data_IF_853885699629
#
_entry.id   IF_853885699629
#
_cell.length_a   1.000
_cell.length_b   1.000
_cell.length_c   1.000
_cell.angle_alpha   90.00
_cell.angle_beta   90.00
_cell.angle_gamma   90.00
#
_symmetry.space_group_name_H-M   'P 1'
#
loop_
_entity.id
_entity.type
_entity.pdbx_description
1 polymer ?
#
# COMPACT_ATOMS: atom_id res chain seq x y z
N UNK A 1 -16.28 15.78 79.34
CA UNK A 1 -18.08 16.01 79.31
C UNK A 1 -17.88 17.03 78.15
N UNK A 2 -18.24 16.50 77.24
CA UNK A 2 -19.59 16.32 76.43
C UNK A 2 -20.62 17.46 76.46
N UNK A 3 -21.38 17.58 75.09
CA UNK A 3 -21.88 17.23 74.29
C UNK A 3 -21.78 18.02 72.83
N UNK A 4 -22.20 17.67 71.93
CA UNK A 4 -22.39 16.26 71.11
C UNK A 4 -22.21 16.44 69.09
N UNK A 5 -22.50 15.05 68.82
CA UNK A 5 -22.02 15.63 67.38
C UNK A 5 -23.44 14.88 66.74
N UNK A 6 -23.17 15.86 65.41
CA UNK A 6 -24.60 15.51 64.40
C UNK A 6 -24.25 15.10 63.30
N UNK A 7 -24.12 13.93 63.00
CA UNK A 7 -23.99 14.02 61.49
C UNK A 7 -25.38 13.38 60.47
N UNK A 8 -25.15 14.39 59.01
CA UNK A 8 -26.71 14.55 58.46
C UNK A 8 -26.04 13.56 57.21
N UNK A 9 -27.21 12.27 57.36
CA UNK A 9 -27.58 11.12 56.67
C UNK A 9 -28.80 11.21 55.70
N UNK A 10 -28.89 11.06 54.56
CA UNK A 10 -30.15 11.18 53.81
C UNK A 10 -29.97 9.54 52.98
N UNK A 11 -31.61 9.01 53.22
CA UNK A 11 -32.59 7.82 52.78
C UNK A 11 -32.04 7.03 51.25
N UNK A 12 -30.66 6.90 51.51
CA UNK A 12 -30.20 5.54 50.74
C UNK A 12 -28.33 4.92 50.79
N UNK A 13 -27.96 5.07 52.08
CA UNK A 13 -27.50 4.12 52.55
C UNK A 13 -25.44 4.31 51.96
N UNK A 14 -25.37 4.92 50.93
CA UNK A 14 -24.10 5.31 49.97
C UNK A 14 -23.58 6.41 50.73
N UNK A 15 -21.96 5.91 50.90
CA UNK A 15 -20.83 7.05 51.08
C UNK A 15 -20.60 8.18 50.15
N UNK A 16 -20.89 8.97 49.95
CA UNK A 16 -20.33 10.34 48.82
C UNK A 16 -18.65 9.71 49.18
N UNK A 17 -18.26 9.69 47.76
CA UNK A 17 -16.20 9.73 47.67
C UNK A 17 -16.56 11.36 47.00
N UNK A 18 -16.18 12.19 47.92
CA UNK A 18 -15.61 13.43 47.04
C UNK A 18 -14.88 13.63 45.69
N UNK A 19 -15.58 14.13 45.23
CA UNK A 19 -15.50 14.05 43.96
C UNK A 19 -14.23 15.91 43.83
N UNK A 20 -13.20 15.55 44.10
CA UNK A 20 -12.20 17.12 43.58
C UNK A 20 -11.79 16.81 41.87
N UNK A 21 -12.65 17.89 41.34
CA UNK A 21 -12.66 18.73 40.05
C UNK A 21 -11.09 19.23 40.19
N UNK A 22 -10.03 18.83 39.47
CA UNK A 22 -8.65 19.86 39.63
C UNK A 22 -8.81 20.84 38.70
N UNK A 23 -8.76 21.90 38.32
CA UNK A 23 -8.92 23.23 37.43
C UNK A 23 -7.11 23.25 37.10
N UNK A 24 -6.82 23.53 35.72
CA UNK A 24 -5.71 22.91 35.14
C UNK A 24 -5.01 24.13 35.36
N UNK A 25 -4.94 25.24 36.40
CA UNK A 25 -4.48 26.37 36.32
C UNK A 25 -3.91 26.87 37.76
N UNK A 26 -3.85 26.04 38.56
CA UNK A 26 -2.58 26.41 39.91
C UNK A 26 -1.31 26.43 39.14
N UNK A 27 -0.21 26.93 40.41
CA UNK A 27 1.33 26.91 40.38
C UNK A 27 1.93 25.44 41.08
N UNK A 28 2.47 24.82 40.64
CA UNK A 28 2.50 23.27 41.51
C UNK A 28 2.45 23.48 43.60
N UNK A 29 3.43 24.40 43.56
CA UNK A 29 3.83 24.61 45.29
C UNK A 29 2.42 24.76 45.65
N UNK A 30 1.17 25.41 45.43
CA UNK A 30 -0.12 24.95 46.00
C UNK A 30 -0.95 23.64 45.80
N UNK A 31 -0.69 22.95 45.20
CA UNK A 31 -0.89 21.64 44.82
C UNK A 31 -0.22 21.17 45.93
N UNK A 32 1.15 20.81 45.71
CA UNK A 32 2.20 20.12 46.65
C UNK A 32 1.87 20.73 48.22
N UNK A 33 1.51 22.06 48.81
CA UNK A 33 1.01 22.43 50.11
C UNK A 33 -0.21 21.93 50.13
N UNK A 34 -1.22 21.48 49.78
CA UNK A 34 -2.52 20.88 49.58
C UNK A 34 -1.96 19.27 49.87
N UNK A 35 -1.42 18.97 49.22
CA UNK A 35 -0.81 17.27 49.65
C UNK A 35 -0.03 17.13 50.79
N UNK A 36 0.71 18.04 51.58
CA UNK A 36 1.76 18.26 52.59
C UNK A 36 0.78 18.17 53.86
N UNK A 37 -0.86 18.36 53.48
CA UNK A 37 -1.77 18.49 54.87
C UNK A 37 -2.27 17.11 55.56
N UNK A 38 -2.40 16.30 54.52
CA UNK A 38 -2.71 14.92 54.50
C UNK A 38 -2.06 13.64 54.52
N UNK A 39 -1.60 13.38 55.93
CA UNK A 39 -0.63 12.44 56.48
C UNK A 39 -0.32 11.07 55.10
N UNK A 40 1.20 11.03 55.35
CA UNK A 40 1.65 10.07 54.45
C UNK A 40 1.09 9.30 53.82
N UNK A 41 1.05 9.40 52.22
CA UNK A 41 0.72 8.67 51.25
C UNK A 41 1.50 7.33 51.16
N UNK A 42 1.09 6.16 51.30
CA UNK A 42 1.62 5.17 51.30
C UNK A 42 1.89 4.51 49.80
N UNK A 43 3.28 4.92 49.10
CA UNK A 43 3.15 4.26 47.58
C UNK A 43 3.06 3.15 47.50
N UNK A 44 2.13 2.27 46.70
CA UNK A 44 2.36 0.61 46.22
C UNK A 44 3.37 0.63 45.78
N UNK A 45 4.57 -0.51 45.93
CA UNK A 45 5.60 -0.88 44.98
C UNK A 45 5.42 -0.59 43.52
N UNK A 46 3.97 -1.53 42.86
CA UNK A 46 4.03 -1.39 41.51
C UNK A 46 3.49 -0.14 41.13
N UNK A 47 3.13 1.07 41.69
CA UNK A 47 2.92 2.48 41.36
C UNK A 47 4.56 3.20 41.68
N UNK A 48 5.10 3.00 42.30
CA UNK A 48 6.54 3.39 42.23
C UNK A 48 7.42 2.93 41.55
N UNK A 49 7.35 1.30 41.21
CA UNK A 49 7.70 0.72 39.82
C UNK A 49 7.29 1.01 38.50
N UNK A 50 5.69 1.61 37.99
CA UNK A 50 5.19 2.42 37.35
C UNK A 50 5.80 3.75 36.97
N UNK A 51 5.69 4.36 38.22
CA UNK A 51 6.82 5.84 37.79
C UNK A 51 7.83 5.85 37.90
N UNK A 52 8.88 5.08 38.24
CA UNK A 52 10.14 5.01 37.59
C UNK A 52 11.04 4.34 36.39
N UNK A 53 10.02 2.93 36.27
CA UNK A 53 10.74 2.12 35.31
C UNK A 53 10.01 2.66 33.45
N UNK A 54 8.64 2.88 33.91
CA UNK A 54 8.22 3.50 32.62
C UNK A 54 8.11 5.36 32.47
N UNK A 55 9.13 5.72 31.38
CA UNK A 55 9.29 6.84 31.28
C UNK A 55 7.73 7.20 30.66
N UNK A 56 7.67 8.01 30.81
CA UNK A 56 5.87 8.92 30.39
C UNK A 56 6.68 9.75 29.13
N UNK A 57 6.96 8.53 28.12
CA UNK A 57 7.72 9.00 26.70
C UNK A 57 6.05 9.16 26.03
N UNK A 58 5.68 10.63 26.39
CA UNK A 58 4.94 11.83 25.62
C UNK A 58 5.62 11.77 24.30
N UNK A 59 5.67 10.76 23.37
CA UNK A 59 5.92 10.62 22.07
C UNK A 59 4.72 11.84 21.36
N UNK A 60 4.85 12.68 21.33
CA UNK A 60 3.67 13.77 20.38
C UNK A 60 3.08 12.61 19.41
N UNK A 61 1.77 12.05 19.58
CA UNK A 61 1.29 11.26 18.84
C UNK A 61 1.11 11.08 17.26
N UNK A 62 1.71 12.35 16.75
CA UNK A 62 2.32 12.93 15.03
C UNK A 62 3.51 12.78 15.03
N UNK A 63 4.33 11.61 15.03
CA UNK A 63 5.41 10.73 13.99
C UNK A 63 5.69 11.63 12.51
N UNK A 64 4.90 11.98 11.89
CA UNK A 64 4.31 12.28 10.63
C UNK A 64 5.33 13.71 10.47
N UNK A 65 4.77 14.47 11.84
CA UNK A 65 4.91 16.07 11.82
C UNK A 65 6.31 15.61 12.52
N UNK A 66 6.85 14.71 12.68
CA UNK A 66 8.23 14.46 13.42
C UNK A 66 9.24 14.16 12.71
N UNK A 67 8.92 12.81 11.28
CA UNK A 67 9.95 12.51 10.29
C UNK A 67 9.37 13.12 8.82
N UNK A 68 8.46 14.00 8.71
CA UNK A 68 8.01 14.16 7.38
C UNK A 68 7.20 12.76 6.57
N UNK A 69 6.29 13.56 5.66
CA UNK A 69 5.80 12.28 4.71
C UNK A 69 6.80 11.94 3.24
N UNK A 70 6.85 10.54 3.59
CA UNK A 70 7.78 10.40 2.25
C UNK A 70 6.63 9.70 1.42
N UNK A 71 5.79 10.00 1.14
CA UNK A 71 4.79 9.45 -0.14
C UNK A 71 5.02 10.34 -1.45
N UNK A 72 5.17 11.56 -1.16
CA UNK A 72 5.80 12.65 -2.99
C UNK A 72 7.40 11.42 -2.85
N UNK A 73 7.95 11.62 -2.62
CA UNK A 73 9.28 10.35 -3.12
C UNK A 73 8.78 9.38 -3.77
N UNK A 74 8.31 8.54 -2.86
CA UNK A 74 7.58 7.29 -3.81
C UNK A 74 7.07 8.24 -4.71
N UNK A 75 6.25 8.60 -4.64
CA UNK A 75 5.36 9.13 -6.32
C UNK A 75 6.67 9.89 -7.33
N UNK A 76 7.58 10.76 -6.42
CA UNK A 76 8.46 11.00 -8.02
C UNK A 76 9.34 9.89 -8.36
N UNK A 77 9.55 8.96 -7.86
CA UNK A 77 10.16 7.44 -7.94
C UNK A 77 9.38 7.08 -9.55
N UNK A 78 7.97 7.06 -9.06
CA UNK A 78 6.80 6.40 -10.04
C UNK A 78 7.31 7.13 -11.41
N UNK A 79 6.59 8.34 -11.28
CA UNK A 79 6.75 9.59 -12.02
C UNK A 79 7.75 9.79 -13.49
N UNK A 80 8.62 9.64 -12.69
CA UNK A 80 10.53 10.07 -12.91
C UNK A 80 10.44 8.58 -14.17
N UNK A 81 9.84 7.90 -13.94
CA UNK A 81 10.47 6.34 -14.45
C UNK A 81 9.58 6.08 -15.33
N UNK A 82 7.93 6.10 -15.08
CA UNK A 82 6.65 5.43 -15.82
C UNK A 82 6.76 6.68 -17.05
N UNK A 83 6.68 7.99 -16.75
CA UNK A 83 6.43 9.22 -17.64
C UNK A 83 7.64 8.82 -19.28
N UNK A 84 8.91 8.70 -18.88
CA UNK A 84 9.45 7.98 -19.89
C UNK A 84 9.56 7.01 -20.56
N UNK A 85 9.44 5.99 -20.01
CA UNK A 85 8.89 4.42 -20.29
C UNK A 85 7.36 4.36 -21.33
N UNK A 86 6.39 5.13 -20.83
CA UNK A 86 5.17 5.66 -21.54
C UNK A 86 5.46 6.25 -22.94
N UNK A 87 6.45 7.25 -22.73
CA UNK A 87 6.53 7.80 -24.10
C UNK A 87 7.20 7.18 -25.11
N UNK A 88 8.58 5.98 -24.41
CA UNK A 88 9.09 4.81 -25.50
C UNK A 88 8.11 3.72 -26.08
N UNK A 89 7.48 3.50 -24.95
CA UNK A 89 6.26 2.63 -25.36
C UNK A 89 5.17 2.87 -26.73
N UNK A 90 5.03 4.39 -26.76
CA UNK A 90 4.20 5.14 -27.58
C UNK A 90 5.16 5.71 -29.09
N UNK A 91 6.64 4.73 -29.06
CA UNK A 91 7.02 5.70 -30.07
C UNK A 91 7.46 6.98 -29.98
N UNK A 92 7.40 7.87 -29.25
CA UNK A 92 7.38 9.63 -29.32
C UNK A 92 8.64 9.87 -29.91
N UNK A 93 8.82 10.61 -30.62
CA UNK A 93 10.18 11.22 -31.30
C UNK A 93 11.31 10.21 -31.75
N UNK A 94 10.47 9.07 -32.57
CA UNK A 94 11.44 7.78 -32.92
C UNK A 94 12.19 6.94 -31.45
N UNK A 95 11.74 7.55 -30.06
CA UNK A 95 12.18 6.52 -29.11
C UNK A 95 11.51 5.31 -29.22
N UNK A 96 12.08 4.22 -28.27
CA UNK A 96 11.59 2.64 -28.43
C UNK A 96 12.81 2.22 -27.68
N UNK A 97 12.96 0.84 -27.64
CA UNK A 97 13.87 -0.50 -27.42
C UNK A 97 13.55 -0.75 -26.02
N UNK A 98 11.94 -0.68 -25.25
CA UNK A 98 11.73 -1.62 -24.51
C UNK A 98 11.91 -0.85 -22.97
N UNK A 99 12.40 0.17 -22.70
CA UNK A 99 13.16 1.07 -21.89
C UNK A 99 14.49 1.30 -21.61
N UNK A 100 15.26 0.41 -22.34
CA UNK A 100 16.51 0.51 -22.09
C UNK A 100 17.57 1.60 -21.98
N UNK A 101 17.24 3.01 -22.93
CA UNK A 101 17.78 3.86 -22.59
C UNK A 101 17.35 4.43 -21.30
N UNK A 102 16.66 4.18 -20.14
CA UNK A 102 16.45 4.64 -18.99
C UNK A 102 16.63 3.95 -17.97
N UNK A 103 17.26 2.60 -18.24
CA UNK A 103 17.56 1.34 -16.78
C UNK A 103 18.37 2.00 -15.84
N UNK A 104 19.02 3.35 -16.00
CA UNK A 104 19.47 3.80 -14.76
C UNK A 104 18.54 4.73 -14.19
N UNK A 105 17.37 5.44 -15.21
CA UNK A 105 16.05 5.40 -14.01
C UNK A 105 15.66 4.64 -13.67
N UNK A 106 15.32 3.91 -14.23
CA UNK A 106 14.62 2.53 -13.50
C UNK A 106 15.28 1.69 -12.17
N UNK A 107 16.61 1.76 -11.77
CA UNK A 107 17.34 1.57 -10.79
C UNK A 107 17.18 2.69 -9.58
N UNK A 108 17.83 3.41 -9.95
CA UNK A 108 17.81 4.84 -8.61
C UNK A 108 16.59 5.64 -8.79
N UNK A 109 15.89 5.82 -9.65
CA UNK A 109 14.43 6.76 -8.97
C UNK A 109 13.41 5.64 -9.13
N UNK A 110 12.89 5.04 -10.02
CA UNK A 110 12.17 3.67 -9.85
C UNK A 110 12.27 3.21 -8.54
N UNK A 111 13.29 2.49 -8.64
CA UNK A 111 13.86 1.08 -7.66
C UNK A 111 13.63 1.58 -6.22
N UNK A 112 15.20 2.34 -6.36
CA UNK A 112 16.06 2.63 -5.07
C UNK A 112 15.06 3.77 -3.95
N UNK A 113 14.75 4.43 -5.05
CA UNK A 113 13.64 5.51 -4.16
C UNK A 113 12.41 5.15 -3.49
N UNK A 114 11.77 4.54 -4.24
CA UNK A 114 10.61 3.81 -4.21
C UNK A 114 10.65 2.94 -2.77
N UNK A 115 11.86 1.64 -3.04
CA UNK A 115 12.02 1.19 -2.23
C UNK A 115 12.42 2.03 -0.35
N UNK A 116 13.21 2.84 -0.72
CA UNK A 116 13.33 3.94 0.40
C UNK A 116 12.02 4.55 0.97
N UNK A 117 11.16 4.91 0.35
CA UNK A 117 9.96 5.42 0.46
C UNK A 117 8.89 4.54 1.23
N UNK A 118 8.93 3.24 0.58
CA UNK A 118 7.97 2.61 0.86
C UNK A 118 8.74 2.26 2.46
N UNK A 119 9.82 1.59 2.81
CA UNK A 119 10.53 1.87 4.31
C UNK A 119 10.42 3.06 5.13
N UNK A 120 10.39 4.05 4.59
CA UNK A 120 9.67 4.85 5.39
C UNK A 120 8.26 5.01 6.06
N UNK A 121 7.20 4.70 4.68
CA UNK A 121 5.86 4.47 4.71
C UNK A 121 5.65 3.60 6.15
N UNK A 122 6.79 2.33 5.95
CA UNK A 122 6.56 1.36 7.28
C UNK A 122 6.73 2.40 8.74
N UNK A 123 7.61 3.02 8.72
CA UNK A 123 7.61 4.23 10.20
C UNK A 123 6.23 4.99 10.22
N UNK A 124 6.07 5.04 9.64
CA UNK A 124 4.62 5.83 9.69
C UNK A 124 3.42 4.97 10.00
N UNK A 125 3.30 3.65 9.83
CA UNK A 125 2.37 2.62 9.76
C UNK A 125 1.55 2.34 8.55
N UNK A 126 1.91 3.00 7.37
CA UNK A 126 1.22 3.10 6.35
C UNK A 126 1.29 2.04 5.11
N UNK A 127 1.09 0.73 5.84
CA UNK A 127 0.97 -0.78 4.96
C UNK A 127 -0.06 -0.37 3.79
N UNK A 128 -0.47 0.12 3.63
CA UNK A 128 -1.01 0.73 1.85
C UNK A 128 -0.30 1.00 1.11
N UNK A 129 0.44 2.03 1.53
CA UNK A 129 1.54 3.36 0.75
C UNK A 129 2.77 1.98 0.62
N UNK A 130 3.35 1.96 1.79
CA UNK A 130 4.17 0.94 1.90
C UNK A 130 4.68 -0.58 0.47
N UNK A 131 3.54 -1.33 0.90
CA UNK A 131 3.04 -2.02 0.03
C UNK A 131 2.96 -1.92 -1.20
N UNK A 132 2.48 -0.76 -2.16
CA UNK A 132 2.47 -0.26 -3.48
C UNK A 132 4.09 0.23 -3.59
N UNK A 133 4.70 1.19 -2.64
CA UNK A 133 5.84 1.57 -3.22
C UNK A 133 6.75 0.54 -3.24
N UNK A 134 6.97 -0.28 -2.11
CA UNK A 134 8.02 -1.22 -2.27
C UNK A 134 7.81 -2.10 -3.21
N UNK A 135 6.69 -3.16 -4.16
CA UNK A 135 6.28 -2.86 -5.18
C UNK A 135 6.44 -2.90 -6.36
N UNK A 136 6.38 -1.85 -6.54
CA UNK A 136 6.38 -0.96 -7.94
C UNK A 136 8.35 -0.44 -7.93
N UNK A 137 8.56 -0.15 -6.44
CA UNK A 137 10.54 -0.24 -6.63
C UNK A 137 11.47 -1.71 -6.86
N UNK A 138 10.45 -2.97 -6.43
CA UNK A 138 10.55 -4.14 -7.02
C UNK A 138 10.75 -4.49 -8.36
N UNK A 139 9.36 -3.87 -8.82
CA UNK A 139 9.14 -3.91 -10.48
C UNK A 139 10.42 -3.36 -11.33
N UNK A 140 10.77 -1.85 -10.90
CA UNK A 140 11.44 -1.55 -11.23
C UNK A 140 13.09 -1.51 -11.63
N UNK A 141 13.23 -2.52 -10.13
CA UNK A 141 14.68 -3.24 -10.20
C UNK A 141 14.59 -4.32 -11.41
N UNK A 142 13.60 -5.15 -11.12
CA UNK A 142 13.51 -6.38 -11.94
C UNK A 142 13.51 -6.66 -13.41
N UNK A 143 12.73 -4.85 -13.60
CA UNK A 143 12.98 -4.61 -15.28
C UNK A 143 14.54 -4.34 -15.83
N UNK A 144 15.15 -3.26 -14.99
CA UNK A 144 16.44 -3.18 -14.81
C UNK A 144 17.28 -4.13 -15.37
N UNK A 145 16.88 -4.65 -14.24
CA UNK A 145 17.94 -6.56 -14.84
C UNK A 145 17.96 -7.21 -15.72
N UNK A 146 16.72 -7.09 -16.18
CA UNK A 146 16.26 -7.69 -17.48
C UNK A 146 16.75 -7.16 -18.47
N UNK A 147 16.69 -5.93 -18.82
CA UNK A 147 17.13 -4.90 -19.88
C UNK A 147 18.34 -5.13 -19.99
N UNK A 148 18.91 -4.95 -18.85
CA UNK A 148 20.81 -5.20 -18.83
C UNK A 148 21.49 -6.16 -19.47
N UNK A 149 22.29 -6.43 -21.09
CA UNK A 149 22.39 -7.60 -21.41
C UNK A 149 22.98 -8.06 -20.56
N UNK A 150 24.19 -7.71 -19.56
CA UNK A 150 25.41 -8.46 -19.23
C UNK A 150 24.81 -9.46 -18.20
N UNK A 151 23.43 -9.66 -17.95
CA UNK A 151 22.54 -10.63 -17.06
C UNK A 151 21.69 -11.53 -18.10
N UNK A 152 21.49 -11.28 -19.04
CA UNK A 152 21.78 -12.25 -20.25
C UNK A 152 20.49 -12.73 -20.16
N UNK A 153 19.26 -12.29 -19.41
CA UNK A 153 17.59 -12.89 -19.49
C UNK A 153 16.88 -13.17 -20.63
N UNK A 154 17.13 -11.99 -21.84
CA UNK A 154 16.56 -12.46 -23.27
C UNK A 154 17.60 -13.79 -23.70
N UNK A 155 19.52 -13.51 -23.02
CA UNK A 155 20.02 -14.29 -24.34
C UNK A 155 19.88 -15.64 -23.85
N UNK A 156 19.52 -15.88 -22.61
CA UNK A 156 19.17 -17.31 -22.19
C UNK A 156 18.07 -18.06 -23.03
N UNK A 157 17.01 -17.55 -23.90
CA UNK A 157 16.39 -18.07 -25.10
C UNK A 157 16.93 -17.72 -26.83
N UNK A 158 15.76 -17.86 -27.32
CA UNK A 158 16.19 -17.39 -28.34
C UNK A 158 16.55 -16.31 -29.46
N UNK A 159 18.08 -15.61 -28.97
CA UNK A 159 18.20 -14.16 -29.40
C UNK A 159 18.38 -13.76 -30.06
N UNK A 160 18.29 -14.91 -31.59
CA UNK A 160 18.81 -14.60 -32.94
C UNK A 160 17.30 -14.52 -33.39
N UNK A 161 16.14 -15.07 -33.01
CA UNK A 161 15.31 -14.72 -33.16
C UNK A 161 14.34 -12.99 -32.80
N UNK A 162 13.81 -12.65 -33.47
CA UNK A 162 13.67 -10.71 -33.02
C UNK A 162 12.19 -11.13 -32.38
N UNK A 163 11.46 -12.24 -32.61
CA UNK A 163 10.15 -12.01 -31.77
C UNK A 163 10.52 -12.99 -30.34
N UNK A 164 11.46 -13.62 -30.40
CA UNK A 164 12.41 -14.61 -29.20
C UNK A 164 11.05 -15.15 -28.32
N UNK A 165 10.18 -15.72 -28.54
CA UNK A 165 9.08 -16.56 -28.34
C UNK A 165 8.81 -17.06 -27.06
N UNK A 166 9.93 -17.86 -26.49
CA UNK A 166 10.26 -18.26 -25.12
C UNK A 166 10.54 -17.09 -24.16
N UNK A 167 11.29 -16.13 -24.76
CA UNK A 167 11.37 -15.47 -23.53
C UNK A 167 9.99 -14.23 -23.23
N UNK A 168 9.79 -13.99 -24.91
CA UNK A 168 8.44 -12.92 -25.01
C UNK A 168 6.67 -13.55 -23.65
N UNK A 169 6.86 -14.34 -24.41
CA UNK A 169 5.38 -15.89 -23.06
C UNK A 169 5.96 -15.81 -21.83
N UNK A 170 7.55 -16.00 -21.35
CA UNK A 170 7.56 -16.09 -20.27
C UNK A 170 7.56 -14.48 -19.26
N UNK A 171 8.15 -14.05 -19.94
CA UNK A 171 8.03 -12.21 -19.30
C UNK A 171 6.60 -11.56 -19.43
N UNK A 172 5.74 -12.03 -20.43
CA UNK A 172 4.55 -11.57 -20.32
C UNK A 172 3.90 -11.82 -18.75
N UNK A 173 3.82 -13.59 -18.63
CA UNK A 173 3.09 -13.57 -17.06
C UNK A 173 3.65 -12.22 -16.31
N UNK A 174 5.24 -12.22 -15.85
CA UNK A 174 4.96 -11.29 -15.05
C UNK A 174 4.17 -10.01 -15.34
N UNK A 175 4.25 -9.56 -15.81
CA UNK A 175 3.07 -8.35 -16.06
C UNK A 175 1.24 -8.95 -16.00
N UNK A 176 1.29 -10.20 -16.52
CA UNK A 176 -0.29 -10.37 -16.07
C UNK A 176 0.15 -10.69 -14.87
N UNK A 177 0.51 -11.44 -13.59
CA UNK A 177 0.26 -11.30 -12.05
C UNK A 177 0.76 -9.41 -11.43
N UNK A 178 1.60 -8.98 -12.26
CA UNK A 178 1.83 -7.31 -11.76
C UNK A 178 0.34 -6.84 -11.81
N UNK A 179 -0.41 -7.02 -13.07
CA UNK A 179 -1.60 -6.13 -13.57
C UNK A 179 -2.58 -6.70 -12.92
N UNK A 180 -2.52 -7.89 -11.82
CA UNK A 180 -3.19 -8.48 -10.64
C UNK A 180 -3.21 -7.84 -9.81
N UNK A 181 -1.85 -7.30 -9.19
CA UNK A 181 -1.56 -6.95 -8.57
C UNK A 181 -2.11 -5.36 -8.40
N UNK A 182 -1.55 -4.89 -9.31
CA UNK A 182 -2.80 -3.52 -9.63
C UNK A 182 -4.60 -3.42 -9.37
N UNK A 183 -4.80 -4.32 -9.77
CA UNK A 183 -6.14 -4.61 -9.87
C UNK A 183 -6.52 -4.47 -8.19
N UNK A 184 -5.73 -5.04 -7.54
CA UNK A 184 -5.67 -5.66 -6.25
C UNK A 184 -6.07 -4.07 -5.35
N UNK A 185 -4.83 -3.55 -6.03
CA UNK A 185 -4.45 -1.84 -5.16
C UNK A 185 -6.27 -1.10 -5.92
N UNK A 186 -6.25 -1.58 -6.74
CA UNK A 186 -7.48 -0.66 -7.67
C UNK A 186 -8.79 -1.01 -7.04
N UNK A 187 -8.90 -2.32 -6.05
CA UNK A 187 -9.92 -2.45 -5.59
C UNK A 187 -9.79 -1.81 -3.63
N UNK A 188 -8.71 -1.82 -3.37
CA UNK A 188 -8.16 -1.05 -1.70
C UNK A 188 -8.51 0.58 -2.27
N UNK A 189 -8.22 1.12 -3.61
CA UNK A 189 -8.19 2.37 -3.55
C UNK A 189 -9.55 2.89 -3.84
N UNK A 190 -10.55 2.32 -3.55
CA UNK A 190 -11.77 2.78 -4.00
C UNK A 190 -12.18 3.12 -1.92
N UNK A 191 -11.48 2.94 -1.25
CA UNK A 191 -11.36 4.13 -0.14
C UNK A 191 -10.09 5.14 0.13
N UNK A 192 -9.58 5.54 -0.40
CA UNK A 192 -8.13 6.59 -0.10
C UNK A 192 -8.69 8.11 -1.04
N UNK A 193 -8.57 7.91 -2.56
CA UNK A 193 -8.75 8.90 -3.29
C UNK A 193 -8.88 8.73 -4.84
N UNK A 194 -9.89 9.22 -5.74
CA UNK A 194 -9.72 9.54 -7.27
C UNK A 194 -8.31 9.86 -7.31
N UNK A 195 -7.72 10.21 -7.26
CA UNK A 195 -6.35 10.41 -8.14
C UNK A 195 -5.93 8.72 -7.94
N UNK A 196 -5.64 8.29 -6.98
CA UNK A 196 -5.22 6.62 -6.68
C UNK A 196 -6.16 5.57 -7.67
N UNK A 197 -7.67 6.01 -7.40
CA UNK A 197 -8.75 5.09 -8.12
C UNK A 197 -8.12 5.16 -9.43
N UNK A 198 -7.93 6.02 -10.35
CA UNK A 198 -7.62 6.38 -11.93
C UNK A 198 -6.45 5.65 -11.86
N UNK A 199 -5.38 6.14 -11.00
CA UNK A 199 -3.45 5.23 -11.44
C UNK A 199 -4.03 4.03 -11.38
N UNK A 200 -4.60 3.50 -10.65
CA UNK A 200 -4.27 1.80 -10.26
C UNK A 200 -5.72 1.46 -11.71
N UNK A 201 -6.13 1.76 -11.80
CA UNK A 201 -6.95 1.38 -13.07
C UNK A 201 -6.51 1.32 -14.40
N UNK A 202 -5.90 2.47 -14.67
CA UNK A 202 -5.33 2.79 -15.47
C UNK A 202 -3.57 1.93 -15.62
N UNK A 203 -2.83 1.70 -14.81
CA UNK A 203 -2.05 0.76 -14.40
C UNK A 203 -2.29 -1.07 -14.73
N UNK A 204 -3.42 -1.19 -14.00
CA UNK A 204 -4.16 -2.41 -14.19
C UNK A 204 -4.30 -2.54 -15.62
N UNK A 205 -5.19 -2.15 -16.51
CA UNK A 205 -5.16 -1.95 -17.69
C UNK A 205 -3.87 -1.91 -18.77
N UNK A 206 -2.79 -1.16 -18.35
CA UNK A 206 -1.90 -0.66 -19.22
C UNK A 206 -0.83 -1.92 -18.93
N UNK A 207 -1.07 -2.83 -17.97
CA UNK A 207 0.09 -3.90 -17.38
C UNK A 207 -0.92 -5.51 -17.90
N UNK A 208 -2.15 -5.13 -18.33
CA UNK A 208 -2.67 -6.32 -19.25
C UNK A 208 -2.55 -5.95 -20.90
N UNK A 209 -2.92 -5.19 -21.24
CA UNK A 209 -2.02 -4.48 -22.66
C UNK A 209 -0.36 -4.69 -22.71
N UNK A 210 0.27 -4.73 -21.61
CA UNK A 210 1.62 -5.04 -22.11
C UNK A 210 2.33 -6.13 -22.25
N UNK A 211 1.18 -7.05 -21.30
CA UNK A 211 1.58 -8.63 -21.35
C UNK A 211 1.28 -9.29 -22.67
N UNK A 212 -0.28 -8.65 -22.89
CA UNK A 212 -0.48 -8.81 -24.38
C UNK A 212 -0.01 -8.92 -25.58
N UNK A 213 0.77 -7.53 -25.69
CA UNK A 213 1.97 -7.41 -26.93
C UNK A 213 3.00 -8.18 -26.14
N UNK A 214 3.41 -8.65 -25.45
CA UNK A 214 4.66 -9.73 -25.17
C UNK A 214 3.73 -10.94 -25.87
N UNK A 215 3.14 -11.36 -25.39
CA UNK A 215 2.33 -12.83 -25.80
C UNK A 215 2.09 -12.59 -27.52
N UNK A 216 1.87 -11.08 -28.30
CA UNK A 216 1.38 -11.18 -29.64
C UNK A 216 2.90 -11.23 -30.22
N UNK A 217 4.00 -10.81 -29.52
CA UNK A 217 5.09 -11.14 -30.45
C UNK A 217 5.57 -12.03 -30.20
N UNK A 218 5.48 -13.31 -28.93
CA UNK A 218 5.49 -14.40 -28.81
C UNK A 218 4.76 -15.46 -29.61
N UNK A 219 3.41 -15.19 -30.33
CA UNK A 219 2.76 -15.42 -31.22
C UNK A 219 3.28 -15.17 -33.07
N UNK A 220 4.27 -14.40 -33.02
CA UNK A 220 4.82 -13.76 -34.46
C UNK A 220 3.97 -12.74 -34.94
N UNK A 221 2.64 -12.09 -34.49
CA UNK A 221 2.45 -11.15 -35.03
C UNK A 221 2.72 -9.47 -34.58
N UNK A 222 3.84 -9.55 -35.21
CA UNK A 222 4.63 -8.17 -34.78
C UNK A 222 4.24 -7.16 -34.55
N UNK A 223 3.11 -6.81 -35.49
CA UNK A 223 2.32 -5.52 -36.19
C UNK A 223 1.30 -5.35 -34.85
N UNK A 224 0.22 -6.37 -34.55
CA UNK A 224 -0.61 -6.25 -33.19
C UNK A 224 0.47 -6.18 -32.11
N UNK A 225 1.13 -6.49 -32.09
CA UNK A 225 2.31 -6.25 -30.70
C UNK A 225 2.20 -5.07 -30.51
N UNK A 226 2.71 -4.23 -31.73
CA UNK A 226 3.68 -2.70 -31.52
C UNK A 226 2.15 -1.70 -31.53
N UNK A 227 0.91 -2.38 -31.85
CA UNK A 227 0.23 -1.11 -31.76
C UNK A 227 -0.68 -1.95 -30.51
N UNK A 228 -0.70 -2.42 -29.70
CA UNK A 228 -0.97 -3.30 -28.20
C UNK A 228 -0.16 -2.52 -27.25
N UNK A 229 1.37 -2.61 -27.53
CA UNK A 229 2.45 -1.66 -26.83
C UNK A 229 1.91 -0.21 -26.97
N UNK A 230 1.57 0.41 -28.27
CA UNK A 230 1.66 1.73 -28.13
C UNK A 230 0.11 1.83 -27.38
N UNK A 231 -1.05 1.41 -27.42
CA UNK A 231 -2.31 1.26 -26.47
C UNK A 231 -1.68 1.29 -24.64
N UNK A 232 -0.96 0.41 -24.32
CA UNK A 232 -0.27 0.38 -23.11
C UNK A 232 0.37 1.65 -22.98
N UNK A 233 1.05 1.77 -23.51
CA UNK A 233 2.18 3.22 -23.40
C UNK A 233 1.47 4.31 -23.38
N UNK A 234 0.06 4.63 -23.90
CA UNK A 234 -0.83 5.77 -23.67
C UNK A 234 -2.13 5.81 -22.68
N UNK A 235 -1.84 4.26 -22.10
CA UNK A 235 -2.86 3.92 -20.83
C UNK A 235 -2.01 4.44 -20.05
N UNK A 236 -0.45 4.26 -19.59
CA UNK A 236 0.53 4.72 -18.69
C UNK A 236 0.89 5.72 -18.57
N UNK A 237 0.62 6.57 -19.77
CA UNK A 237 0.60 8.34 -19.96
C UNK A 237 -0.57 8.91 -19.09
N UNK A 238 -1.78 8.08 -19.11
CA UNK A 238 -2.66 8.94 -18.42
C UNK A 238 -2.59 8.22 -16.60
N UNK A 239 -2.01 7.60 -16.67
CA UNK A 239 -1.62 7.03 -15.01
C UNK A 239 -0.70 8.43 -14.56
N UNK A 240 0.18 8.51 -15.52
CA UNK A 240 1.05 9.44 -15.25
C UNK A 240 0.90 11.02 -15.05
N UNK A 241 -0.26 11.00 -15.75
CA UNK A 241 -0.95 12.91 -15.81
C UNK A 241 -1.42 12.45 -14.16
N UNK A 242 -2.21 11.63 -13.55
CA UNK A 242 -2.49 11.73 -12.53
C UNK A 242 -1.42 11.71 -11.10
N UNK A 243 -0.54 11.06 -11.38
CA UNK A 243 0.97 10.81 -10.49
C UNK A 243 1.69 12.71 -10.31
N UNK A 244 1.85 13.30 -11.62
CA UNK A 244 2.43 14.78 -11.53
C UNK A 244 1.27 15.44 -10.94
N UNK A 245 -0.14 15.29 -10.75
CA UNK A 245 -1.22 16.16 -10.35
C UNK A 245 -0.98 15.66 -8.68
N UNK A 246 -0.99 14.46 -8.66
CA UNK A 246 -0.81 13.87 -6.79
C UNK A 246 0.68 14.07 -6.51
N UNK A 247 1.29 14.45 -7.02
CA UNK A 247 2.70 15.28 -6.44
C UNK A 247 3.12 16.30 -6.49
N UNK A 248 2.23 17.22 -7.17
CA UNK A 248 1.99 18.57 -6.74
C UNK A 248 1.10 18.83 -6.01
N UNK A 249 0.44 17.94 -5.59
CA UNK A 249 -1.35 18.11 -4.38
C UNK A 249 -0.48 18.02 -3.39
N UNK A 250 0.47 17.19 -3.03
CA UNK A 250 1.30 16.67 -1.86
C UNK A 250 2.52 17.98 -1.34
N UNK A 251 3.29 18.34 -2.23
CA UNK A 251 4.23 19.18 -2.62
C UNK A 251 3.96 20.53 -1.88
N UNK A 252 2.50 20.74 -2.57
CA UNK A 252 2.19 22.31 -2.12
C UNK A 252 1.80 22.25 -0.43
N UNK A 253 0.96 21.15 -0.38
CA UNK A 253 0.98 20.90 1.63
C UNK A 253 1.84 20.69 2.11
N UNK A 254 3.40 20.31 1.75
CA UNK A 254 4.56 20.21 2.70
C UNK A 254 5.05 21.70 2.64
N UNK A 255 4.83 22.91 1.59
CA UNK A 255 5.29 24.15 1.68
C UNK A 255 4.15 24.91 2.42
N UNK A 256 3.47 24.65 3.12
CA UNK A 256 2.02 25.63 3.74
C UNK A 256 1.65 26.53 2.12
N UNK A 257 1.14 25.83 1.06
CA UNK A 257 0.62 26.72 -0.14
C UNK A 257 -0.62 27.18 0.56
N UNK A 258 -0.87 28.18 -0.19
CA UNK A 258 -2.31 28.71 0.21
C UNK A 258 -3.46 28.35 -0.06
N UNK A 259 -3.58 27.25 -1.17
CA UNK A 259 -4.46 26.67 -1.41
C UNK A 259 -4.04 24.88 -1.68
N UNK A 260 -5.51 24.03 -1.44
CA UNK A 260 -4.98 23.16 -1.65
C UNK A 260 -5.91 22.33 -2.81
N UNK A 261 -5.10 21.30 -3.48
CA UNK A 261 -5.45 20.48 -4.99
C UNK A 261 -6.61 19.46 -4.59
N UNK A 262 -7.87 19.39 -5.14
CA UNK A 262 -8.41 18.39 -4.77
C UNK A 262 -8.21 17.03 -5.13
N UNK A 263 -8.24 15.98 -4.58
CA UNK A 263 -7.44 14.86 -4.92
C UNK A 263 -8.95 13.86 -4.65
N UNK A 264 -10.18 14.39 -4.17
CA UNK A 264 -11.26 13.30 -4.49
C UNK A 264 -11.43 12.38 -3.60
N UNK A 265 -11.85 12.91 -2.11
CA UNK A 265 -12.22 11.86 -1.18
C UNK A 265 -13.24 10.80 -1.55
N UNK A 266 -12.99 9.17 -1.49
CA UNK A 266 -14.07 8.06 -1.91
C UNK A 266 -14.48 7.28 -0.63
N UNK A 267 -13.45 8.05 0.65
CA UNK A 267 -14.00 6.98 1.69
C UNK A 267 -15.78 7.05 2.02
N UNK A 268 -16.35 7.73 1.69
CA UNK A 268 -17.85 7.71 1.44
C UNK A 268 -18.83 7.07 0.41
N UNK A 269 -18.05 6.79 -0.42
CA UNK A 269 -18.81 5.67 -1.35
C UNK A 269 -18.50 4.31 -0.98
N UNK A 270 -17.37 3.87 -0.50
CA UNK A 270 -17.44 2.44 0.41
C UNK A 270 -17.08 3.26 2.19
N UNK A 271 -18.08 2.72 2.88
CA UNK A 271 -17.91 2.99 4.92
C UNK A 271 -17.29 2.07 5.32
N UNK A 272 -16.74 2.47 6.30
CA UNK A 272 -15.72 1.87 7.21
C UNK A 272 -16.04 0.58 7.79
N UNK A 273 -15.10 -0.47 8.37
CA UNK A 273 -15.70 -2.00 8.50
C UNK A 273 -16.14 -1.32 10.54
N UNK A 274 -15.21 0.07 10.51
CA UNK A 274 -15.07 0.09 11.71
C UNK A 274 -16.67 1.30 11.67
N UNK A 275 -17.02 2.14 10.97
CA UNK A 275 -18.25 2.58 10.58
C UNK A 275 -19.42 2.24 11.02
N UNK A 276 -19.50 0.81 9.85
CA UNK A 276 -20.78 -0.19 9.57
C UNK A 276 -20.81 -1.41 10.94
N UNK A 277 -19.84 -1.20 11.95
CA UNK A 277 -19.48 -1.48 13.19
C UNK A 277 -20.40 -1.08 14.23
N UNK A 278 -20.58 0.18 13.77
CA UNK A 278 -21.58 1.15 14.79
C UNK A 278 -22.93 1.21 14.22
N UNK A 279 -23.28 1.51 13.14
CA UNK A 279 -24.49 1.20 12.23
C UNK A 279 -25.29 -0.30 12.66
N UNK A 280 -24.90 -1.27 13.00
CA UNK A 280 -25.27 -2.15 13.41
C UNK A 280 -25.69 -2.82 15.09
N UNK A 281 -27.32 -3.59 14.78
CA UNK A 281 -27.62 -3.98 15.96
C UNK A 281 -26.69 -5.11 16.95
N UNK A 282 -26.85 -4.40 18.39
CA UNK A 282 -26.11 -5.40 19.56
C UNK A 282 -26.17 -7.00 19.26
N UNK A 283 -27.09 -7.54 18.61
CA UNK A 283 -27.16 -9.07 18.35
C UNK A 283 -26.27 -9.47 16.96
N UNK A 284 -25.99 -8.26 16.40
CA UNK A 284 -24.91 -8.53 14.95
C UNK A 284 -23.74 -8.26 14.88
N UNK A 285 -23.44 -7.57 16.13
CA UNK A 285 -22.05 -7.34 16.65
C UNK A 285 -21.24 -8.64 16.72
N UNK A 286 -22.29 -9.48 17.45
CA UNK A 286 -21.50 -11.19 17.72
C UNK A 286 -21.18 -11.46 16.65
N UNK A 287 -21.86 -11.55 15.59
CA UNK A 287 -21.95 -12.14 13.92
C UNK A 287 -20.27 -11.27 12.50
N UNK A 288 -19.74 -10.10 13.61
CA UNK A 288 -19.15 -9.72 12.56
C UNK A 288 -17.60 -10.47 13.06
N UNK A 289 -16.81 -10.97 12.57
CA UNK A 289 -15.13 -11.12 13.07
C UNK A 289 -14.87 -10.37 14.59
N UNK A 290 -14.78 -10.93 15.08
CA UNK A 290 -14.44 -10.30 16.81
C UNK A 290 -12.50 -10.63 17.43
N UNK A 291 -12.03 -11.76 16.62
CA UNK A 291 -10.65 -11.84 16.49
C UNK A 291 -10.26 -12.37 15.01
N UNK A 292 -8.48 -12.70 15.49
CA UNK A 292 -7.82 -12.94 14.01
C UNK A 292 -8.07 -14.66 13.78
N UNK A 293 -9.22 -14.89 13.85
CA UNK A 293 -9.26 -16.53 13.87
C UNK A 293 -10.60 -16.66 12.61
N UNK A 294 -11.17 -15.61 12.62
CA UNK A 294 -12.02 -15.44 11.08
C UNK A 294 -11.71 -15.06 10.28
N UNK A 295 -10.32 -14.40 10.25
CA UNK A 295 -9.53 -13.86 9.02
C UNK A 295 -8.96 -14.97 8.62
N UNK A 296 -8.33 -15.76 9.23
CA UNK A 296 -7.55 -17.19 9.19
C UNK A 296 -8.98 -17.94 8.28
N UNK A 297 -9.83 -18.19 8.99
CA UNK A 297 -11.04 -18.60 8.47
C UNK A 297 -10.63 -18.38 7.08
N UNK A 298 -11.00 -17.02 6.96
CA UNK A 298 -11.45 -15.95 5.13
C UNK A 298 -9.99 -16.39 4.32
N UNK A 299 -8.97 -16.52 5.51
CA UNK A 299 -7.46 -17.02 4.15
C UNK A 299 -7.46 -18.30 3.95
N UNK A 300 -8.06 -19.21 4.66
CA UNK A 300 -8.05 -20.58 4.11
C UNK A 300 -8.89 -20.32 3.01
N UNK A 301 -10.15 -20.30 3.29
CA UNK A 301 -11.47 -20.35 2.00
C UNK A 301 -10.46 -19.57 0.63
N UNK A 302 -9.76 -18.61 0.71
CA UNK A 302 -8.87 -18.19 -0.03
C UNK A 302 -7.92 -18.84 -0.81
N UNK A 303 -7.64 -19.31 0.09
CA UNK A 303 -6.16 -20.50 -0.04
C UNK A 303 -6.64 -22.19 -1.15
N UNK A 304 -8.24 -22.59 -0.35
CA UNK A 304 -8.70 -23.45 -0.57
C UNK A 304 -9.00 -23.30 -2.20
N UNK A 305 -9.65 -21.64 -2.42
CA UNK A 305 -10.18 -21.12 -3.94
C UNK A 305 -9.02 -21.09 -4.90
N UNK A 306 -7.67 -20.83 -4.72
CA UNK A 306 -6.34 -20.70 -5.39
C UNK A 306 -5.74 -22.28 -5.02
N UNK A 307 -6.18 -23.55 -4.33
CA UNK A 307 -5.69 -24.90 -4.87
C UNK A 307 -6.43 -25.14 -5.58
N UNK A 308 -7.75 -24.80 -5.72
CA UNK A 308 -8.86 -25.35 -6.99
C UNK A 308 -8.40 -24.82 -8.10
N UNK A 309 -8.24 -23.28 -8.02
CA UNK A 309 -8.07 -22.96 -9.33
C UNK A 309 -6.72 -23.64 -10.03
N UNK A 310 -5.54 -23.50 -9.28
CA UNK A 310 -4.35 -24.32 -9.35
C UNK A 310 -4.59 -25.81 -10.35
N UNK A 311 -5.11 -26.41 -9.55
CA UNK A 311 -5.59 -27.65 -9.33
C UNK A 311 -5.99 -28.07 -11.02
N UNK A 312 -7.43 -27.24 -11.15
CA UNK A 312 -7.84 -26.85 -12.86
C UNK A 312 -7.29 -26.51 -13.62
N UNK A 313 -5.95 -25.36 -13.53
CA UNK A 313 -4.85 -25.16 -14.50
C UNK A 313 -4.07 -26.26 -14.90
N UNK A 314 -3.71 -27.25 -13.74
CA UNK A 314 -2.56 -28.22 -14.03
C UNK A 314 -3.77 -29.19 -14.93
N UNK A 315 -4.57 -29.38 -14.47
CA UNK A 315 -5.12 -30.03 -16.00
C UNK A 315 -5.59 -29.46 -17.11
N UNK A 316 -5.84 -28.59 -17.59
CA UNK A 316 -5.66 -27.76 -18.43
C UNK A 316 -4.31 -27.87 -19.44
N UNK A 317 -3.56 -27.71 -18.22
CA UNK A 317 -1.99 -27.46 -18.76
C UNK A 317 -1.52 -28.86 -19.50
N UNK A 318 -1.82 -30.20 -18.52
CA UNK A 318 -1.45 -31.45 -18.64
C UNK A 318 -2.01 -31.61 -19.92
N UNK A 319 -3.12 -31.36 -20.76
CA UNK A 319 -4.16 -31.45 -21.46
C UNK A 319 -3.52 -31.30 -22.91
N UNK A 320 -2.49 -30.00 -22.90
CA UNK A 320 -1.98 -29.08 -23.74
C UNK A 320 -0.63 -29.75 -23.49
N UNK A 321 0.09 -30.80 -22.78
CA UNK A 321 0.76 -31.47 -22.78
C UNK A 321 0.60 -32.82 -23.72
N UNK A 322 -0.04 -33.23 -23.80
CA UNK A 322 -0.72 -34.46 -24.09
C UNK A 322 -1.36 -34.55 -25.73
N UNK A 323 -1.81 -33.10 -25.69
CA UNK A 323 -2.03 -33.08 -27.64
C UNK A 323 -1.03 -32.20 -27.85
N UNK A 324 0.76 -32.42 -27.56
CA UNK A 324 2.14 -31.57 -27.66
C UNK A 324 2.75 -33.38 -28.41
N UNK A 325 2.68 -34.18 -28.07
CA UNK A 325 3.59 -35.78 -28.15
C UNK A 325 3.18 -36.09 -29.53
N UNK A 326 2.18 -35.63 -30.29
CA UNK A 326 2.14 -36.17 -32.08
C UNK A 326 3.17 -35.18 -32.48
N UNK A 327 3.78 -33.99 -31.94
CA UNK A 327 4.57 -32.65 -32.85
C UNK A 327 5.66 -32.71 -32.09
N UNK A 328 6.31 -33.85 -31.67
CA UNK A 328 7.96 -33.75 -30.88
C UNK A 328 8.72 -34.97 -31.15
N UNK A 329 8.00 -35.54 -32.59
CA UNK A 329 8.93 -36.72 -33.16
C UNK A 329 9.38 -35.59 -34.86
N UNK A 330 9.76 -34.71 -34.71
CA UNK A 330 10.72 -34.13 -36.31
C UNK A 330 11.49 -33.14 -35.33
N UNK A 331 13.22 -32.80 -35.73
CA UNK A 331 13.85 -32.38 -35.24
C UNK A 331 13.78 -31.14 -34.35
#
# INVERSE_FOLDING_TARGET
>A
MSDIEKGNTDHNGSLRSPRYDIEDHEPRDDALRKIRTAGGISISPELFEKIYLTPKNQVKGDIRATVGNPTPLGILGFIVTLGPLSCQLMGWRGSGGGGAAIVGVMYFIGGLLMIISGVMEWILGNTFTLVVLASFGGFWLSLATTLVPTYGASAAFEPNDPTNPGFNSSFAFYYVFFGLLCFIYLVCSLRTNFVFFVIFLTLSLGFCLLAGANFQLANGNVELAGRVQIASGAVFFVSQLFGWYLLAAQLLISVDFPFVLPVGDLSRLVRGASERKKDLPAAYSLLLPASNDDYVLASFIAAQCTYEALAKMEKVWSKSLDGGEEKQAIY
#
